data_IF_052492943619
#
_entry.id   IF_052492943619
#
_cell.length_a   1.000
_cell.length_b   1.000
_cell.length_c   1.000
_cell.angle_alpha   90.00
_cell.angle_beta   90.00
_cell.angle_gamma   90.00
#
_symmetry.space_group_name_H-M   'P 1'
#
loop_
_entity.id
_entity.type
_entity.pdbx_description
1 polymer ?
#
# COMPACT_ATOMS: atom_id res chain seq x y z
N UNK A 1 4.95 -6.04 -9.65
CA UNK A 1 4.90 -6.09 -11.11
C UNK A 1 5.10 -4.33 -11.32
N UNK A 2 5.07 -3.93 -12.84
CA UNK A 2 4.97 -2.14 -13.21
C UNK A 2 3.29 -2.01 -12.97
N UNK A 3 3.30 -0.64 -13.07
CA UNK A 3 2.21 -0.11 -13.66
C UNK A 3 1.81 -0.33 -15.04
N UNK A 4 0.37 -1.07 -15.65
CA UNK A 4 0.41 -1.32 -16.74
C UNK A 4 -0.53 -0.32 -17.41
N UNK A 5 -0.88 0.56 -18.58
CA UNK A 5 -1.94 0.63 -18.97
C UNK A 5 -2.34 0.45 -20.51
N UNK A 6 -3.40 -0.53 -20.98
CA UNK A 6 -3.21 -0.87 -22.00
C UNK A 6 -5.07 -0.08 -22.82
N UNK A 7 -4.69 0.04 -23.73
CA UNK A 7 -6.14 0.97 -24.06
C UNK A 7 -6.83 -0.44 -25.05
N UNK A 8 -8.14 -0.68 -24.61
CA UNK A 8 -8.98 -1.84 -25.72
C UNK A 8 -10.31 -0.84 -26.09
N UNK A 9 -10.34 -0.77 -27.01
CA UNK A 9 -11.42 0.21 -28.15
C UNK A 9 -11.75 1.50 -27.24
N UNK A 10 -12.84 1.25 -26.25
CA UNK A 10 -13.53 2.54 -25.20
C UNK A 10 -13.05 2.63 -24.46
N UNK A 11 -12.45 1.60 -24.10
CA UNK A 11 -11.88 0.99 -22.72
C UNK A 11 -10.30 1.41 -22.15
N UNK A 12 -9.66 1.60 -21.27
CA UNK A 12 -8.50 1.42 -20.71
C UNK A 12 -8.63 0.08 -19.56
N UNK A 13 -7.77 -0.58 -19.82
CA UNK A 13 -7.15 -1.50 -18.70
C UNK A 13 -5.81 -1.23 -17.78
N UNK A 14 -6.07 -1.29 -16.30
CA UNK A 14 -4.91 -0.31 -15.55
C UNK A 14 -5.08 -1.71 -15.02
N UNK A 15 -3.25 -2.14 -15.07
CA UNK A 15 -2.84 -3.28 -13.76
C UNK A 15 -1.67 -2.21 -13.00
N UNK A 16 -1.97 -2.42 -11.51
CA UNK A 16 -1.26 -1.75 -10.48
C UNK A 16 -0.34 -2.65 -9.76
N UNK A 17 0.85 -2.11 -9.49
CA UNK A 17 2.40 -3.03 -8.65
C UNK A 17 1.57 -3.85 -7.74
N UNK A 18 0.66 -3.29 -6.90
CA UNK A 18 -0.05 -3.99 -5.62
C UNK A 18 -1.42 -2.96 -5.32
N UNK A 19 -2.13 -3.38 -4.63
CA UNK A 19 -3.54 -2.62 -4.10
C UNK A 19 -3.46 -1.67 -3.61
N UNK A 20 -3.82 -0.15 -3.48
CA UNK A 20 -3.77 1.20 -3.52
C UNK A 20 -5.05 1.38 -2.68
N UNK A 21 -6.02 1.36 -1.52
CA UNK A 21 -7.23 2.07 -1.52
C UNK A 21 -7.60 2.87 -2.26
N UNK A 22 -6.58 4.26 -1.90
CA UNK A 22 -6.88 5.73 -2.28
C UNK A 22 -7.15 5.53 -3.85
N UNK A 23 -6.21 4.62 -4.94
CA UNK A 23 -6.13 4.59 -5.97
C UNK A 23 -7.65 3.74 -6.28
N UNK A 24 -7.70 2.81 -6.08
CA UNK A 24 -9.12 1.95 -6.12
C UNK A 24 -10.57 2.76 -5.67
N UNK A 25 -10.60 3.51 -4.56
CA UNK A 25 -11.49 4.63 -4.45
C UNK A 25 -11.78 5.26 -5.61
N UNK A 26 -10.43 5.89 -5.78
CA UNK A 26 -10.32 7.48 -6.87
C UNK A 26 -10.51 6.46 -8.37
N UNK A 27 -10.36 4.99 -8.90
CA UNK A 27 -10.46 4.85 -10.44
C UNK A 27 -12.33 4.33 -10.46
N UNK A 28 -12.75 4.13 -9.03
CA UNK A 28 -14.25 3.77 -8.89
C UNK A 28 -15.01 4.69 -9.02
N UNK A 29 -14.81 6.18 -8.68
CA UNK A 29 -15.75 7.52 -8.78
C UNK A 29 -15.17 7.45 -10.34
N UNK A 30 -14.28 7.59 -10.93
CA UNK A 30 -14.80 7.28 -12.89
C UNK A 30 -15.13 6.26 -13.18
N UNK A 31 -16.30 5.32 -12.64
CA UNK A 31 -16.56 4.33 -13.17
C UNK A 31 -16.05 2.83 -13.28
N UNK A 32 -14.61 2.64 -12.68
CA UNK A 32 -13.69 1.68 -13.10
C UNK A 32 -14.34 0.44 -12.37
N UNK A 33 -14.26 -0.58 -13.14
CA UNK A 33 -14.53 -1.83 -12.33
C UNK A 33 -13.61 -2.55 -12.22
N UNK A 34 -13.41 -3.83 -11.32
CA UNK A 34 -12.09 -4.49 -11.23
C UNK A 34 -12.52 -5.81 -12.31
N UNK A 35 -11.88 -6.04 -13.07
CA UNK A 35 -12.08 -6.84 -13.79
C UNK A 35 -10.66 -8.04 -13.90
N UNK A 36 -10.02 -8.58 -12.83
CA UNK A 36 -9.02 -9.66 -12.71
C UNK A 36 -8.08 -9.69 -13.64
N UNK A 37 -7.14 -8.92 -13.96
CA UNK A 37 -6.05 -8.91 -12.94
C UNK A 37 -6.20 -7.09 -13.18
N UNK A 38 -6.88 -6.96 -13.77
CA UNK A 38 -7.36 -4.87 -14.24
C UNK A 38 -7.84 -4.07 -13.97
N UNK A 39 -8.21 -3.01 -13.72
CA UNK A 39 -9.04 -2.06 -13.65
C UNK A 39 -9.31 -1.81 -15.11
N UNK A 40 -10.99 -2.01 -15.60
CA UNK A 40 -11.83 -1.82 -16.61
C UNK A 40 -12.19 -0.38 -16.58
N UNK A 41 -12.16 0.88 -17.20
CA UNK A 41 -12.49 2.01 -17.13
C UNK A 41 -12.60 2.92 -18.56
N UNK A 42 -13.63 3.94 -19.00
CA UNK A 42 -14.05 4.63 -19.83
C UNK A 42 -12.15 5.44 -19.95
N UNK A 43 -12.08 5.15 -21.51
CA UNK A 43 -10.76 5.36 -22.20
C UNK A 43 -10.83 7.04 -22.18
N UNK A 44 -11.42 7.85 -22.16
CA UNK A 44 -11.97 9.55 -21.90
C UNK A 44 -11.16 9.63 -20.67
N UNK A 45 -10.99 9.08 -19.86
CA UNK A 45 -10.53 8.76 -18.26
C UNK A 45 -8.90 9.25 -18.11
N UNK A 46 -8.39 9.10 -19.39
CA UNK A 46 -7.29 8.55 -19.42
C UNK A 46 -6.20 9.39 -18.53
N UNK A 47 -5.83 10.59 -18.33
CA UNK A 47 -5.71 11.50 -17.79
C UNK A 47 -5.80 11.52 -16.22
N UNK A 48 -7.31 11.57 -16.30
CA UNK A 48 -7.27 11.32 -14.45
C UNK A 48 -7.11 9.54 -14.09
N UNK A 49 -7.14 9.23 -14.49
CA UNK A 49 -6.29 7.88 -14.04
C UNK A 49 -5.21 7.76 -14.00
N UNK A 50 -4.19 8.25 -14.94
CA UNK A 50 -2.69 8.56 -14.88
C UNK A 50 -2.36 9.71 -13.94
N UNK A 51 -3.47 10.85 -13.74
CA UNK A 51 -2.97 11.21 -12.11
C UNK A 51 -3.20 10.97 -10.77
N UNK A 52 -3.97 9.81 -10.84
CA UNK A 52 -4.19 9.12 -9.66
C UNK A 52 -3.15 8.28 -9.15
N UNK A 53 -2.96 7.29 -10.48
CA UNK A 53 -1.47 6.60 -10.67
C UNK A 53 -0.31 7.45 -9.59
N UNK A 54 0.07 8.51 -10.39
CA UNK A 54 1.05 9.56 -10.01
C UNK A 54 0.54 9.49 -8.32
N UNK A 55 -0.50 9.93 -7.84
CA UNK A 55 -0.29 10.03 -6.07
C UNK A 55 -0.45 9.09 -5.30
N UNK A 56 -0.52 8.01 -6.09
CA UNK A 56 -0.67 6.41 -5.39
C UNK A 56 0.69 5.74 -5.41
N UNK A 57 1.13 5.80 -6.55
CA UNK A 57 2.39 4.83 -6.64
C UNK A 57 3.50 5.88 -7.34
N UNK A 58 3.23 7.07 -7.64
CA UNK A 58 4.65 7.67 -7.72
C UNK A 58 4.77 8.02 -9.73
N UNK A 59 4.13 7.01 -10.28
CA UNK A 59 4.00 6.97 -11.40
C UNK A 59 3.03 7.06 -12.38
N UNK A 60 3.08 7.20 -13.72
CA UNK A 60 1.66 6.84 -14.51
C UNK A 60 1.77 6.07 -15.39
N UNK A 61 2.54 5.34 -15.19
CA UNK A 61 3.03 4.17 -16.23
C UNK A 61 3.61 4.19 -17.13
N UNK A 62 4.98 5.00 -17.33
CA UNK A 62 5.84 5.48 -17.68
C UNK A 62 6.60 5.93 -17.09
N UNK A 63 8.11 5.40 -17.53
CA UNK A 63 9.42 5.77 -17.01
C UNK A 63 9.61 4.86 -15.64
N UNK A 64 10.01 5.26 -15.02
CA UNK A 64 10.28 4.78 -13.59
C UNK A 64 10.00 5.88 -12.56
N UNK A 65 8.91 4.80 -11.50
CA UNK A 65 7.95 5.71 -10.46
C UNK A 65 8.57 6.18 -9.90
N UNK A 66 8.57 7.82 -8.88
CA UNK A 66 9.34 8.17 -8.05
C UNK A 66 8.65 7.22 -6.78
N UNK A 67 9.58 6.61 -6.23
CA UNK A 67 9.15 5.71 -5.04
C UNK A 67 10.54 5.61 -4.66
N UNK A 68 10.42 5.30 -2.84
CA UNK A 68 11.60 4.74 -1.76
C UNK A 68 10.69 3.81 -0.87
N UNK A 69 11.83 4.13 -0.11
CA UNK A 69 11.50 2.43 0.93
C UNK A 69 11.41 3.75 1.92
N UNK A 70 9.98 3.58 2.96
CA UNK A 70 10.24 4.39 4.12
C UNK A 70 9.75 3.03 5.20
N UNK A 71 10.63 3.37 6.52
CA UNK A 71 10.82 2.71 7.75
C UNK A 71 9.32 3.76 8.59
N UNK A 72 8.76 3.16 9.20
CA UNK A 72 8.05 3.88 10.58
C UNK A 72 7.71 2.91 11.45
N UNK A 73 7.11 3.22 12.30
CA UNK A 73 6.78 2.41 13.51
C UNK A 73 5.46 2.93 13.25
N UNK A 74 4.20 1.41 13.68
CA UNK A 74 2.72 1.56 13.08
C UNK A 74 1.84 0.84 14.21
N UNK A 75 1.05 2.06 14.95
CA UNK A 75 -0.12 1.78 16.42
C UNK A 75 -1.40 1.77 15.74
N UNK A 76 -1.94 0.71 15.20
CA UNK A 76 -3.12 0.78 14.16
C UNK A 76 -3.81 -0.52 14.68
N UNK A 77 -5.38 -0.04 14.74
CA UNK A 77 -6.15 -1.28 14.39
C UNK A 77 -7.31 -0.94 13.54
N UNK A 78 -8.21 -1.92 12.94
CA UNK A 78 -8.72 -1.86 11.84
C UNK A 78 -9.97 -2.89 12.11
N UNK A 79 -11.17 -2.27 12.40
CA UNK A 79 -12.41 -3.32 11.94
C UNK A 79 -12.82 -4.49 10.92
N UNK A 80 -12.70 -5.17 10.95
CA UNK A 80 -13.14 -6.34 9.87
C UNK A 80 -12.37 -5.85 8.82
N UNK A 81 -11.31 -5.27 8.70
CA UNK A 81 -10.59 -4.04 7.37
C UNK A 81 -8.89 -4.67 7.53
N UNK A 82 -8.40 -4.49 6.18
CA UNK A 82 -7.13 -4.25 6.75
C UNK A 82 -6.21 -2.80 7.69
N UNK A 83 -5.13 -2.53 8.71
CA UNK A 83 -4.56 -1.60 8.49
C UNK A 83 -4.20 -1.31 7.23
N UNK A 84 -4.04 0.30 7.13
CA UNK A 84 -3.39 1.02 6.06
C UNK A 84 -3.30 2.41 6.11
N UNK A 85 -1.80 2.45 5.63
CA UNK A 85 -1.61 3.79 6.13
C UNK A 85 -1.26 4.53 4.27
N UNK A 86 -1.87 5.45 4.05
CA UNK A 86 -1.74 6.18 3.03
C UNK A 86 -2.28 5.57 1.46
N UNK A 87 -3.19 4.50 1.76
CA UNK A 87 -3.53 3.96 0.97
C UNK A 87 -3.05 2.40 0.92
N UNK A 88 -1.69 2.22 1.65
CA UNK A 88 -0.66 0.67 1.18
C UNK A 88 -1.35 0.11 2.56
N UNK A 89 -1.94 -0.75 1.99
CA UNK A 89 -2.28 -2.50 2.78
C UNK A 89 -1.35 -2.68 3.66
N UNK A 90 -1.07 -2.22 5.10
CA UNK A 90 0.02 -2.68 5.98
C UNK A 90 0.28 -4.24 6.06
N UNK A 91 -1.16 -5.08 6.99
CA UNK A 91 -1.89 -5.85 7.32
C UNK A 91 -3.00 -6.33 6.81
N UNK A 92 -3.52 -7.51 7.04
CA UNK A 92 -4.91 -7.91 7.17
C UNK A 92 -5.12 -9.37 7.53
N UNK A 93 -6.12 -9.39 8.37
CA UNK A 93 -6.77 -10.58 8.95
C UNK A 93 -7.78 -10.66 8.48
N UNK A 94 -8.11 -12.13 8.53
CA UNK A 94 -9.53 -12.68 7.89
C UNK A 94 -10.59 -13.03 8.81
N UNK A 95 -10.56 -13.44 10.24
CA UNK A 95 -11.09 -13.39 11.15
C UNK A 95 -10.21 -13.25 12.21
N UNK A 96 -11.01 -13.71 13.46
CA UNK A 96 -10.33 -12.83 14.94
C UNK A 96 -9.11 -14.17 14.95
N UNK A 97 -9.18 -15.25 14.49
CA UNK A 97 -7.84 -16.44 14.75
C UNK A 97 -7.01 -16.43 13.71
N UNK A 98 -7.15 -15.85 12.15
CA UNK A 98 -6.62 -16.06 11.33
C UNK A 98 -4.53 -15.36 11.59
N UNK A 99 -4.96 -14.92 12.37
CA UNK A 99 -3.42 -13.82 12.37
C UNK A 99 -3.93 -12.77 11.62
N UNK A 100 -2.96 -11.63 11.25
CA UNK A 100 -2.81 -10.84 10.66
C UNK A 100 -1.57 -11.28 9.25
N UNK A 101 -2.37 -10.55 8.06
CA UNK A 101 -0.86 -11.14 6.81
C UNK A 101 -0.12 -9.73 6.30
N UNK A 102 1.34 -9.77 6.55
CA UNK A 102 1.51 -8.70 5.88
C UNK A 102 1.01 -8.19 4.27
N UNK A 103 0.84 -6.58 4.11
CA UNK A 103 0.80 -6.54 2.50
C UNK A 103 1.88 -6.69 1.93
N UNK A 104 1.64 -6.42 0.54
CA UNK A 104 2.27 -6.61 -0.38
C UNK A 104 3.72 -5.55 -0.20
N UNK A 105 5.03 -5.82 -0.37
CA UNK A 105 6.04 -4.80 -0.28
C UNK A 105 6.30 -4.43 1.21
N UNK A 106 5.29 -5.32 2.69
CA UNK A 106 5.64 -4.93 3.29
C UNK A 106 6.00 -5.79 4.23
N UNK A 107 7.63 -5.46 5.12
CA UNK A 107 8.31 -5.82 5.66
C UNK A 107 8.68 -5.82 7.24
N UNK A 108 8.42 -6.80 8.12
CA UNK A 108 8.25 -6.28 9.51
C UNK A 108 9.69 -6.18 10.40
N UNK A 109 10.00 -5.48 10.95
CA UNK A 109 11.32 -5.29 11.79
C UNK A 109 11.21 -5.99 12.82
N UNK A 110 10.15 -5.28 13.54
CA UNK A 110 10.16 -6.14 14.97
C UNK A 110 8.58 -5.76 15.45
N UNK A 111 8.08 -6.01 16.15
CA UNK A 111 6.73 -5.68 17.02
C UNK A 111 5.79 -7.01 16.77
N UNK A 112 4.35 -6.53 16.06
CA UNK A 112 3.49 -8.05 16.42
C UNK A 112 2.76 -6.91 15.30
N UNK A 113 2.15 -8.26 14.37
CA UNK A 113 1.30 -7.60 13.50
C UNK A 113 0.22 -9.17 13.52
N UNK A 114 -1.32 -8.68 14.32
CA UNK A 114 -1.94 -9.77 14.45
C UNK A 114 -3.77 -9.65 14.38
N UNK A 115 -4.52 -10.36 14.88
CA UNK A 115 -5.96 -10.48 14.36
C UNK A 115 -6.26 -10.17 15.91
N UNK A 116 -7.22 -9.61 16.34
CA UNK A 116 -7.96 -9.17 17.57
C UNK A 116 -9.71 -9.34 17.79
N UNK A 117 -10.37 -8.41 18.62
CA UNK A 117 -11.63 -8.89 18.81
C UNK A 117 -12.17 -10.30 19.30
N UNK A 118 -13.85 -10.57 18.71
CA UNK A 118 -14.31 -11.70 18.94
C UNK A 118 -14.21 -12.27 17.56
N UNK A 119 -15.20 -13.33 17.06
CA UNK A 119 -15.37 -14.28 15.83
C UNK A 119 -16.46 -13.65 14.96
N UNK A 120 -17.44 -12.84 15.54
CA UNK A 120 -18.48 -12.03 15.09
C UNK A 120 -17.74 -10.14 14.56
N UNK A 121 -16.67 -10.06 15.52
CA UNK A 121 -16.33 -8.50 15.58
C UNK A 121 -14.70 -8.54 15.50
N UNK A 122 -14.20 -9.09 14.60
CA UNK A 122 -12.62 -9.32 14.65
C UNK A 122 -12.30 -7.96 14.07
N UNK A 123 -10.43 -7.64 14.75
CA UNK A 123 -9.79 -6.83 14.06
C UNK A 123 -8.26 -7.03 13.31
N UNK A 124 -8.08 -6.18 12.55
CA UNK A 124 -6.80 -6.36 12.09
C UNK A 124 -5.94 -5.33 13.10
N UNK A 125 -4.22 -5.84 13.46
CA UNK A 125 -4.23 -4.98 14.94
C UNK A 125 -2.59 -4.96 14.22
N UNK A 126 -2.28 -3.78 14.03
CA UNK A 126 -0.50 -3.44 14.05
C UNK A 126 0.09 -2.59 15.23
N UNK A 127 1.07 -3.41 15.36
CA UNK A 127 2.13 -2.63 16.55
C UNK A 127 3.37 -3.02 16.09
N UNK A 128 3.80 -2.16 15.09
CA UNK A 128 5.31 -3.15 14.64
C UNK A 128 6.13 -1.71 13.74
N UNK A 129 7.12 -1.82 14.05
CA UNK A 129 8.01 -1.49 12.78
C UNK A 129 7.99 -1.74 11.81
N UNK A 130 8.32 -1.42 10.44
CA UNK A 130 7.70 -1.83 8.87
C UNK A 130 8.59 -1.17 8.18
N UNK A 131 9.33 -1.39 7.46
CA UNK A 131 9.24 -0.99 5.89
C UNK A 131 8.00 -1.12 4.77
N UNK A 132 7.85 -0.13 4.35
CA UNK A 132 7.45 0.09 2.89
C UNK A 132 8.02 0.76 2.00
N UNK A 133 8.08 -0.38 1.06
CA UNK A 133 8.80 -0.14 0.05
C UNK A 133 7.60 0.02 -1.27
N UNK A 134 8.41 0.70 -1.93
CA UNK A 134 7.87 1.62 -3.26
C UNK A 134 6.74 2.56 -2.89
N UNK A 135 7.42 2.93 -1.99
CA UNK A 135 6.15 4.14 -1.07
C UNK A 135 6.72 5.69 -2.35
N UNK A 136 5.29 6.41 -2.69
CA UNK A 136 5.36 7.12 -3.42
C UNK A 136 6.12 8.63 -2.42
N UNK A 137 7.92 9.04 -3.17
CA UNK A 137 8.14 10.12 -2.02
C UNK A 137 7.87 11.22 -1.49
N UNK A 138 6.29 11.54 -2.41
CA UNK A 138 5.74 12.66 -1.89
C UNK A 138 4.64 12.28 -0.53
N UNK A 139 4.28 10.63 -0.26
CA UNK A 139 3.86 10.25 0.30
C UNK A 139 4.48 10.16 1.73
N UNK A 140 6.18 9.32 1.39
CA UNK A 140 7.21 9.41 2.59
C UNK A 140 7.17 10.89 3.01
N UNK A 141 7.52 11.56 2.29
CA UNK A 141 7.89 13.12 2.80
C UNK A 141 6.59 13.37 3.98
N UNK A 142 5.67 13.14 3.38
CA UNK A 142 4.21 13.92 4.24
C UNK A 142 4.51 13.40 5.82
N UNK A 143 4.62 11.81 5.40
CA UNK A 143 4.77 11.13 6.58
C UNK A 143 6.07 11.37 7.56
N UNK A 144 7.20 12.18 6.95
CA UNK A 144 8.10 12.32 7.86
C UNK A 144 8.19 13.49 8.27
N UNK A 145 7.24 14.73 7.80
CA UNK A 145 6.90 16.10 7.93
C UNK A 145 5.60 16.00 8.67
N UNK A 146 4.46 15.40 8.30
CA UNK A 146 3.08 16.30 8.90
C UNK A 146 2.60 14.69 9.91
N UNK A 147 2.93 13.64 9.91
CA UNK A 147 2.65 12.20 9.83
C UNK A 147 1.53 11.78 9.19
N UNK A 148 0.89 10.78 9.74
CA UNK A 148 -0.23 10.07 9.54
C UNK A 148 -0.81 9.68 10.97
N UNK A 149 -1.74 9.32 11.04
CA UNK A 149 -2.52 8.17 12.22
C UNK A 149 -2.35 7.42 12.59
N UNK A 150 -1.58 7.03 14.07
CA UNK A 150 -1.05 5.80 14.35
C UNK A 150 0.27 5.33 13.64
N UNK A 151 1.00 6.74 13.00
CA UNK A 151 2.17 6.41 12.17
C UNK A 151 3.56 7.27 13.09
N UNK A 152 4.45 6.93 12.93
CA UNK A 152 5.37 7.22 13.74
C UNK A 152 6.70 6.84 13.65
N UNK A 153 7.67 7.82 14.17
CA UNK A 153 9.07 7.49 13.37
C UNK A 153 9.53 6.91 12.33
N UNK A 154 8.73 7.71 11.14
CA UNK A 154 8.83 7.87 9.55
C UNK A 154 10.21 8.61 9.47
N UNK A 155 10.94 7.34 8.38
CA UNK A 155 12.39 7.55 8.11
C UNK A 155 12.32 6.91 6.80
N UNK A 156 13.68 7.57 5.53
CA UNK A 156 14.11 7.02 4.30
C UNK A 156 14.66 5.62 5.44
N UNK A 157 14.10 4.34 4.88
CA UNK A 157 15.02 3.16 5.21
C UNK A 157 16.21 2.98 3.99
N UNK A 158 17.22 2.79 4.40
CA UNK A 158 18.34 2.42 4.01
C UNK A 158 18.96 1.27 4.54
N UNK A 159 18.64 -0.20 3.87
CA UNK A 159 19.13 -1.06 4.50
C UNK A 159 20.47 -1.02 5.09
N UNK A 160 20.62 -1.69 6.03
CA UNK A 160 22.38 -2.09 6.54
C UNK A 160 22.35 -3.39 6.03
N UNK A 161 23.02 -3.79 4.94
CA UNK A 161 22.87 -5.46 4.08
C UNK A 161 24.02 -5.53 4.74
N UNK A 162 25.15 -4.55 4.89
CA UNK A 162 26.45 -5.74 5.91
C UNK A 162 25.99 -6.22 7.25
N UNK A 163 25.28 -5.54 7.59
CA UNK A 163 24.89 -6.48 9.54
C UNK A 163 23.89 -7.19 9.09
N UNK A 164 23.02 -7.14 7.67
CA UNK A 164 21.94 -8.36 7.72
C UNK A 164 22.69 -10.07 7.43
N UNK A 165 23.58 -9.39 6.21
CA UNK A 165 24.51 -10.61 6.18
C UNK A 165 25.56 -11.20 7.17
N UNK A 166 25.91 -10.74 8.36
CA UNK A 166 26.64 -10.88 8.97
C UNK A 166 26.19 -11.35 9.93
N UNK A 167 25.09 -11.18 10.46
CA UNK A 167 23.95 -11.59 11.47
C UNK A 167 23.62 -13.22 11.29
N UNK A 168 24.33 -14.09 12.08
CA UNK A 168 24.28 -15.51 12.16
C UNK A 168 22.94 -15.78 13.08
N UNK A 169 21.71 -16.53 12.81
CA UNK A 169 20.76 -16.96 14.50
C UNK A 169 19.72 -16.48 14.10
#
# INVERSE_FOLDING_TARGET
>A
MAIQITRSGTDLLVRTPHANTNFNARIKDMGGRWEAPAWRVDARNEALVRAALVRSYGGDGEGEPDTVSLQCHIEKDSWQSPVEVAGRIIARAFGRDSGAKLGEGIVRLDGSVTSGGSRANWTTVVDATVVIHDCPRKVAAKAMADGYTGVTEARLYVPDVQALAEGVD
#
